data_IF_001248786296
#
_entry.id   IF_001248786296
#
_cell.length_a   1.000
_cell.length_b   1.000
_cell.length_c   1.000
_cell.angle_alpha   90.00
_cell.angle_beta   90.00
_cell.angle_gamma   90.00
#
_symmetry.space_group_name_H-M   'P 1'
#
loop_
_entity.id
_entity.type
_entity.pdbx_description
1 polymer ?
#
# COMPACT_ATOMS: atom_id res chain seq x y z
N UNK A 1 9.92 -9.11 11.23
CA UNK A 1 10.49 -7.88 12.34
C UNK A 1 10.03 -6.62 11.19
N UNK A 2 9.32 -5.63 11.91
CA UNK A 2 9.04 -4.84 11.25
C UNK A 2 9.91 -4.21 10.64
N UNK A 3 9.81 -3.84 9.05
CA UNK A 3 10.45 -2.70 7.96
C UNK A 3 10.76 -1.35 8.37
N UNK A 4 10.58 -0.67 9.91
CA UNK A 4 10.54 0.50 9.95
C UNK A 4 11.76 0.46 11.31
N UNK A 5 12.90 1.01 11.28
CA UNK A 5 13.47 1.45 12.28
C UNK A 5 13.35 2.52 13.22
N UNK A 6 13.37 2.06 14.49
CA UNK A 6 12.86 3.06 15.67
C UNK A 6 13.74 3.54 16.45
N UNK A 7 13.96 4.59 17.13
CA UNK A 7 15.01 4.91 18.23
C UNK A 7 14.27 6.04 18.72
N UNK A 8 14.98 5.39 20.45
CA UNK A 8 14.16 6.08 21.85
C UNK A 8 14.97 6.58 22.21
N UNK A 9 15.09 7.54 22.47
CA UNK A 9 16.11 9.11 23.12
C UNK A 9 15.98 9.18 24.44
N UNK A 10 16.51 9.53 25.61
CA UNK A 10 16.28 9.96 26.95
C UNK A 10 16.87 11.23 26.83
N UNK A 11 16.24 12.83 27.19
CA UNK A 11 17.12 13.45 26.50
C UNK A 11 17.18 14.16 28.56
N UNK A 12 17.78 14.70 29.06
CA UNK A 12 17.80 15.35 30.09
C UNK A 12 18.39 16.57 30.34
N UNK A 13 17.82 17.74 31.05
CA UNK A 13 18.02 18.66 31.07
C UNK A 13 17.52 19.54 29.48
N UNK A 14 16.30 19.11 29.10
CA UNK A 14 15.96 19.85 27.97
C UNK A 14 14.80 21.25 29.18
N UNK A 15 15.08 22.37 28.22
CA UNK A 15 14.03 23.31 28.87
C UNK A 15 13.00 23.46 28.45
N UNK A 16 12.51 23.07 28.03
CA UNK A 16 11.10 23.13 26.87
C UNK A 16 11.33 23.52 25.62
N UNK A 17 12.17 23.60 25.39
CA UNK A 17 12.52 25.12 24.13
C UNK A 17 12.07 24.36 22.36
N UNK A 18 11.73 22.90 22.31
CA UNK A 18 11.37 22.96 21.08
C UNK A 18 12.58 22.18 20.01
N UNK A 19 13.83 22.11 21.16
CA UNK A 19 15.44 21.28 20.63
C UNK A 19 15.06 19.73 19.96
N UNK A 20 14.44 19.27 19.96
CA UNK A 20 13.58 17.62 19.45
C UNK A 20 13.85 17.93 17.84
N UNK A 21 12.95 18.82 17.65
CA UNK A 21 12.42 19.01 15.92
C UNK A 21 13.89 19.48 15.10
N UNK A 22 14.79 20.43 15.93
CA UNK A 22 15.46 21.18 14.76
C UNK A 22 16.67 20.82 15.29
N UNK A 23 17.17 20.14 16.61
CA UNK A 23 18.86 19.55 17.06
C UNK A 23 18.91 18.63 16.45
N UNK A 24 17.89 17.52 17.51
CA UNK A 24 17.96 16.10 17.76
C UNK A 24 17.72 15.23 16.49
N UNK A 25 16.35 15.60 15.63
CA UNK A 25 16.07 15.04 14.53
C UNK A 25 17.03 15.01 13.22
N UNK A 26 17.75 16.10 13.19
CA UNK A 26 18.96 16.42 12.37
C UNK A 26 20.15 15.01 12.22
N UNK A 27 20.43 15.17 13.53
CA UNK A 27 21.06 14.26 13.75
C UNK A 27 20.98 12.85 13.83
N UNK A 28 19.82 12.41 14.03
CA UNK A 28 19.28 11.33 14.15
C UNK A 28 19.63 10.76 12.51
N UNK A 29 18.73 11.19 12.34
CA UNK A 29 18.46 11.34 10.40
C UNK A 29 20.06 11.07 10.07
N UNK A 30 21.20 11.87 9.98
CA UNK A 30 22.60 11.60 9.70
C UNK A 30 23.11 10.66 10.09
N UNK A 31 23.09 10.30 11.60
CA UNK A 31 23.96 9.02 11.87
C UNK A 31 22.95 7.91 11.59
N UNK A 32 21.87 7.83 11.19
CA UNK A 32 21.16 6.38 10.70
C UNK A 32 21.24 6.42 8.99
N UNK A 33 21.66 7.66 8.56
CA UNK A 33 21.42 7.76 7.28
C UNK A 33 20.38 7.45 6.61
N UNK A 34 18.80 7.73 7.50
CA UNK A 34 17.30 7.45 6.78
C UNK A 34 16.36 8.75 7.40
N UNK A 35 15.14 9.10 6.31
CA UNK A 35 14.59 9.75 7.03
C UNK A 35 13.91 8.97 8.21
N UNK A 36 13.51 9.90 8.95
CA UNK A 36 12.98 9.81 10.22
C UNK A 36 12.05 11.01 10.67
N UNK A 37 11.08 10.38 11.35
CA UNK A 37 10.22 11.81 11.66
C UNK A 37 10.02 11.09 13.55
N UNK A 38 9.77 12.59 14.52
CA UNK A 38 9.28 12.66 15.65
C UNK A 38 7.72 12.05 15.58
N UNK A 39 7.73 11.22 16.57
CA UNK A 39 6.36 10.14 17.00
C UNK A 39 5.71 11.43 17.84
N UNK A 40 4.70 12.02 17.28
CA UNK A 40 3.60 13.31 18.49
C UNK A 40 3.65 12.53 19.89
N UNK A 41 3.46 11.54 20.06
CA UNK A 41 2.88 11.28 21.51
C UNK A 41 4.14 11.43 22.22
N UNK A 42 5.20 12.25 22.17
CA UNK A 42 6.42 12.43 23.20
C UNK A 42 6.01 13.48 23.99
N UNK A 43 5.11 13.13 25.46
CA UNK A 43 5.21 14.24 26.26
C UNK A 43 6.06 14.92 27.10
N UNK A 44 6.66 16.29 26.74
CA UNK A 44 7.33 16.94 27.38
C UNK A 44 7.39 16.83 28.32
N UNK A 45 7.85 16.07 29.28
CA UNK A 45 8.08 16.45 30.63
C UNK A 45 8.74 17.65 31.41
N UNK A 46 8.49 19.14 31.55
CA UNK A 46 8.55 20.21 31.92
C UNK A 46 9.57 20.03 33.55
N UNK A 47 9.06 19.22 34.19
CA UNK A 47 9.41 18.57 35.64
C UNK A 47 10.68 18.12 35.90
N UNK A 48 12.08 17.80 35.46
CA UNK A 48 13.29 17.21 36.48
C UNK A 48 13.71 16.16 36.12
N UNK A 49 12.79 14.74 35.35
CA UNK A 49 13.62 13.90 34.70
C UNK A 49 13.84 13.28 33.93
N UNK A 50 13.60 14.37 32.64
CA UNK A 50 14.41 14.55 30.73
C UNK A 50 13.08 13.90 29.79
N UNK A 51 13.09 13.86 28.99
CA UNK A 51 11.77 13.39 28.28
C UNK A 51 12.44 11.98 27.30
N UNK A 52 11.39 11.47 27.04
CA UNK A 52 11.53 10.26 26.08
C UNK A 52 11.04 10.52 24.87
N UNK A 53 12.11 10.50 23.77
CA UNK A 53 12.18 11.16 22.09
C UNK A 53 11.80 9.74 21.36
N UNK A 54 10.66 10.06 20.66
CA UNK A 54 10.48 8.33 19.64
C UNK A 54 10.81 8.97 18.30
N UNK A 55 11.61 8.13 17.74
CA UNK A 55 11.73 8.68 16.29
C UNK A 55 11.20 7.46 15.35
N UNK A 56 10.67 7.43 14.51
CA UNK A 56 10.51 6.52 13.68
C UNK A 56 10.98 6.27 12.16
N UNK A 57 11.16 5.55 11.54
CA UNK A 57 11.74 5.80 9.69
C UNK A 57 10.34 6.51 9.11
N UNK A 58 10.41 7.13 8.34
CA UNK A 58 9.58 7.98 7.43
C UNK A 58 9.24 7.03 6.17
N UNK A 59 8.53 7.34 5.40
CA UNK A 59 8.43 6.86 4.04
C UNK A 59 9.17 7.77 2.93
N UNK A 60 9.98 7.56 1.86
CA UNK A 60 10.72 9.04 1.06
C UNK A 60 10.19 8.69 0.15
N UNK A 61 8.96 7.81 -0.33
CA UNK A 61 8.04 8.13 -1.34
C UNK A 61 6.83 8.07 -0.70
N UNK A 62 5.40 9.20 -1.46
CA UNK A 62 4.76 8.75 -1.84
C UNK A 62 3.56 8.78 -2.72
N UNK A 63 2.38 8.44 -2.48
CA UNK A 63 2.20 7.33 -4.13
C UNK A 63 0.49 8.22 -4.07
N UNK A 64 -0.21 8.75 -5.12
CA UNK A 64 -1.07 9.61 -5.66
C UNK A 64 -1.48 8.26 -6.42
N UNK A 65 -2.98 7.98 -6.35
CA UNK A 65 -3.51 7.03 -7.23
C UNK A 65 -4.67 7.99 -7.93
N UNK A 66 -5.08 7.99 -9.32
CA UNK A 66 -6.39 8.30 -9.72
C UNK A 66 -7.00 6.77 -10.79
N UNK A 67 -8.25 7.17 -10.50
CA UNK A 67 -8.91 5.47 -11.27
C UNK A 67 -10.24 6.32 -12.06
N UNK A 68 -10.54 5.86 -13.19
CA UNK A 68 -11.48 6.05 -14.45
C UNK A 68 -11.87 4.61 -14.95
N UNK A 69 -13.38 4.84 -15.09
CA UNK A 69 -14.19 3.68 -14.92
C UNK A 69 -14.63 4.23 -16.66
N UNK A 70 -14.97 2.72 -17.56
CA UNK A 70 -16.06 3.29 -18.67
C UNK A 70 -16.81 2.08 -18.92
N UNK A 71 -17.89 2.28 -18.76
CA UNK A 71 -19.01 1.15 -18.90
C UNK A 71 -18.96 0.44 -20.24
N UNK A 72 -18.89 -0.72 -20.73
CA UNK A 72 -18.81 -1.42 -22.49
C UNK A 72 -20.23 -0.65 -22.99
N UNK A 73 -21.82 -0.82 -22.40
CA UNK A 73 -22.69 -0.35 -23.17
C UNK A 73 -23.45 0.53 -21.85
N UNK A 74 -24.36 1.49 -22.57
CA UNK A 74 -24.92 2.67 -21.83
C UNK A 74 -25.87 2.14 -21.45
N UNK A 75 -25.91 2.91 -19.65
CA UNK A 75 -26.78 2.74 -19.08
C UNK A 75 -26.77 1.16 -18.29
N UNK A 76 -25.54 0.40 -18.13
CA UNK A 76 -24.97 -0.48 -17.70
C UNK A 76 -23.74 -0.29 -16.32
N UNK A 77 -23.86 -0.84 -15.69
CA UNK A 77 -22.91 -0.63 -14.60
C UNK A 77 -21.30 -1.04 -15.52
N UNK A 78 -20.21 -0.52 -14.55
CA UNK A 78 -18.73 -0.81 -15.45
C UNK A 78 -18.80 -2.22 -14.71
N UNK A 79 -18.27 -3.33 -15.21
CA UNK A 79 -17.49 -4.42 -15.35
C UNK A 79 -16.39 -4.31 -14.01
N UNK A 80 -15.70 -3.24 -14.35
CA UNK A 80 -14.26 -3.08 -13.21
C UNK A 80 -14.78 -2.38 -11.96
N UNK A 81 -13.56 -2.99 -11.08
CA UNK A 81 -13.26 -2.32 -9.39
C UNK A 81 -11.92 -2.11 -9.61
N UNK A 82 -12.33 -1.13 -8.51
CA UNK A 82 -10.92 -0.79 -7.83
C UNK A 82 -10.45 -0.42 -6.65
N UNK A 83 -8.75 -0.78 -5.81
CA UNK A 83 -8.84 -0.23 -4.54
C UNK A 83 -7.31 0.24 -5.02
N UNK A 84 -7.18 1.40 -4.04
CA UNK A 84 -6.14 2.24 -3.26
C UNK A 84 -6.25 2.18 -1.73
N UNK A 85 -4.94 1.36 -1.24
CA UNK A 85 -4.64 1.30 0.11
C UNK A 85 -3.49 1.53 0.58
N UNK A 86 -3.12 2.39 1.61
CA UNK A 86 -1.80 3.04 2.19
C UNK A 86 -1.67 2.16 3.53
N UNK A 87 -1.15 1.15 3.95
CA UNK A 87 -0.43 0.82 4.88
C UNK A 87 -0.05 1.93 6.08
N UNK A 88 -0.05 2.02 7.47
CA UNK A 88 0.79 2.45 8.29
C UNK A 88 2.49 2.37 8.61
N UNK A 89 2.83 0.71 7.60
CA UNK A 89 3.89 0.49 7.59
C UNK A 89 4.59 0.93 6.29
N UNK A 90 4.24 1.61 5.63
CA UNK A 90 4.81 2.31 4.50
C UNK A 90 4.53 1.53 3.15
N UNK A 91 3.69 0.90 3.15
CA UNK A 91 3.32 -0.25 2.03
C UNK A 91 2.04 0.80 1.00
N UNK A 92 2.23 0.89 0.01
CA UNK A 92 1.01 1.20 -1.07
C UNK A 92 0.76 0.27 -1.70
N UNK A 93 -0.82 -0.23 -1.91
CA UNK A 93 -1.29 -1.09 -2.66
C UNK A 93 -2.38 -0.32 -3.07
N UNK A 94 -2.36 -0.79 -4.89
CA UNK A 94 -2.94 -0.51 -6.05
C UNK A 94 -3.65 -1.90 -6.21
N UNK A 95 -5.11 -2.00 -6.86
CA UNK A 95 -5.47 -3.25 -7.42
C UNK A 95 -6.40 -2.83 -8.72
N UNK A 96 -6.71 -3.32 -9.35
CA UNK A 96 -7.64 -3.31 -10.36
C UNK A 96 -8.38 -4.64 -10.68
N UNK A 97 -9.76 -5.42 -11.17
CA UNK A 97 -10.52 -6.50 -10.84
C UNK A 97 -11.07 -5.98 -12.35
N UNK A 98 -10.91 -6.81 -13.24
CA UNK A 98 -12.17 -6.74 -14.75
C UNK A 98 -13.22 -8.47 -14.55
N UNK A 99 -14.87 -7.69 -14.03
CA UNK A 99 -14.67 -8.94 -14.26
C UNK A 99 -15.50 -8.99 -15.73
N UNK A 100 -15.69 -10.27 -15.49
CA UNK A 100 -15.88 -10.98 -16.99
C UNK A 100 -17.02 -10.77 -17.32
N UNK A 101 -17.58 -10.59 -18.60
CA UNK A 101 -18.78 -9.73 -18.91
C UNK A 101 -19.06 -8.70 -19.11
N UNK A 102 -20.71 -8.22 -18.91
CA UNK A 102 -20.78 -7.05 -18.66
C UNK A 102 -22.03 -7.13 -17.75
N UNK A 103 -22.09 -5.81 -17.14
CA UNK A 103 -23.42 -5.24 -16.58
C UNK A 103 -23.26 -5.64 -14.93
N UNK A 104 -23.81 -5.63 -14.09
CA UNK A 104 -24.16 -6.01 -12.64
C UNK A 104 -23.41 -7.41 -12.13
N UNK A 105 -23.58 -8.50 -13.23
CA UNK A 105 -22.92 -10.00 -12.77
C UNK A 105 -21.50 -9.62 -12.73
N UNK A 106 -21.11 -8.93 -13.64
CA UNK A 106 -19.19 -8.64 -14.09
C UNK A 106 -18.96 -7.63 -12.93
N UNK A 107 -19.82 -6.48 -12.41
CA UNK A 107 -19.64 -5.24 -11.35
C UNK A 107 -19.20 -6.42 -10.36
N UNK A 108 -20.39 -6.91 -9.62
CA UNK A 108 -20.58 -7.73 -8.97
C UNK A 108 -19.18 -9.02 -7.93
N UNK A 109 -18.85 -9.64 -9.33
CA UNK A 109 -17.76 -10.56 -9.07
C UNK A 109 -15.82 -9.55 -9.22
N UNK A 110 -15.69 -8.45 -10.15
CA UNK A 110 -14.91 -7.46 -9.98
C UNK A 110 -14.37 -6.75 -8.35
N UNK A 111 -15.66 -6.76 -7.83
CA UNK A 111 -16.14 -5.52 -6.35
C UNK A 111 -15.81 -7.01 -5.30
N UNK A 112 -16.29 -8.22 -5.78
CA UNK A 112 -15.80 -9.10 -4.01
C UNK A 112 -14.51 -9.45 -4.43
N UNK A 113 -13.77 -9.70 -6.05
CA UNK A 113 -12.14 -9.78 -5.73
C UNK A 113 -12.01 -8.47 -4.64
N UNK A 114 -12.23 -7.37 -4.76
CA UNK A 114 -11.42 -6.38 -4.17
C UNK A 114 -11.93 -6.34 -2.93
N UNK A 115 -12.83 -6.56 -2.85
CA UNK A 115 -13.39 -6.70 -1.11
C UNK A 115 -12.68 -7.56 -0.29
N UNK A 116 -12.25 -8.71 -0.99
CA UNK A 116 -11.31 -9.72 -0.38
C UNK A 116 -10.02 -9.91 0.01
N UNK A 117 -9.87 -8.63 -1.19
CA UNK A 117 -8.08 -8.43 -1.23
C UNK A 117 -8.11 -7.09 -0.15
N UNK A 118 -8.97 -6.54 0.13
CA UNK A 118 -9.28 -5.28 0.83
C UNK A 118 -8.49 -6.06 2.24
N UNK A 119 -10.32 -6.90 2.78
CA UNK A 119 -10.41 -7.83 3.93
C UNK A 119 -9.01 -8.69 4.55
N UNK A 120 -8.03 -9.49 2.98
CA UNK A 120 -7.04 -9.39 3.56
C UNK A 120 -5.95 -8.81 3.86
N UNK A 121 -5.82 -8.05 3.48
CA UNK A 121 -4.89 -6.95 3.89
C UNK A 121 -5.05 -6.41 5.03
N UNK A 122 -6.08 -5.50 5.39
CA UNK A 122 -6.49 -5.55 6.78
C UNK A 122 -6.45 -6.07 7.87
N UNK A 123 -6.26 -7.27 7.29
CA UNK A 123 -6.40 -8.55 8.34
C UNK A 123 -4.81 -8.82 8.87
N UNK A 124 -3.82 -8.17 8.09
CA UNK A 124 -2.31 -8.15 7.68
C UNK A 124 -1.98 -9.50 7.39
N UNK A 125 -2.82 -10.58 6.46
CA UNK A 125 -2.33 -11.33 5.61
C UNK A 125 -0.95 -11.02 4.62
N UNK A 126 -0.13 -12.00 4.12
CA UNK A 126 0.66 -12.09 3.40
C UNK A 126 0.02 -11.60 1.65
N UNK A 127 0.81 -11.02 0.89
CA UNK A 127 0.52 -10.69 -0.12
C UNK A 127 0.03 -12.01 -1.26
N UNK A 128 1.18 -12.61 -0.69
CA UNK A 128 0.95 -14.12 -1.40
C UNK A 128 0.03 -14.98 -1.28
N UNK A 129 -0.15 -15.12 -0.14
CA UNK A 129 -1.32 -15.97 0.47
C UNK A 129 -2.52 -15.34 0.13
N UNK A 130 -2.92 -13.76 0.42
CA UNK A 130 -4.09 -13.00 -0.18
C UNK A 130 -4.16 -14.17 -1.30
N UNK A 131 -2.99 -13.25 -2.29
CA UNK A 131 -3.52 -13.92 -3.84
C UNK A 131 -4.04 -15.28 -3.82
N UNK A 132 -3.18 -15.96 -3.31
CA UNK A 132 -3.78 -17.58 -3.29
C UNK A 132 -5.13 -18.07 -2.81
N UNK A 133 -5.36 -17.14 -1.82
CA UNK A 133 -6.94 -17.50 -1.02
C UNK A 133 -7.84 -16.95 -2.22
N UNK A 134 -7.86 -15.85 -2.92
CA UNK A 134 -8.81 -15.05 -3.38
C UNK A 134 -9.15 -15.86 -5.02
N UNK A 135 -7.49 -16.31 -5.32
CA UNK A 135 -7.48 -17.19 -6.78
C UNK A 135 -8.71 -18.74 -6.70
N UNK A 136 -8.07 -19.02 -5.29
CA UNK A 136 -8.99 -20.25 -4.72
C UNK A 136 -10.39 -20.09 -4.49
N UNK A 137 -11.25 -18.57 -4.36
CA UNK A 137 -12.08 -18.56 -4.20
C UNK A 137 -12.67 -18.38 -5.46
N UNK A 138 -12.03 -17.39 -6.34
CA UNK A 138 -12.47 -17.08 -7.59
C UNK A 138 -12.89 -18.46 -8.04
N UNK A 139 -11.62 -19.25 -8.73
CA UNK A 139 -12.12 -20.84 -9.16
C UNK A 139 -13.01 -21.70 -8.70
N UNK A 140 -13.03 -21.65 -7.35
CA UNK A 140 -14.49 -22.42 -7.23
C UNK A 140 -15.73 -21.59 -7.39
N UNK A 141 -15.70 -20.53 -7.82
CA UNK A 141 -17.22 -19.74 -8.56
C UNK A 141 -16.82 -20.12 -9.96
N UNK A 142 -15.81 -20.31 -10.71
CA UNK A 142 -15.95 -20.71 -12.30
C UNK A 142 -17.06 -21.87 -12.48
N UNK A 143 -17.55 -22.80 -11.72
CA UNK A 143 -18.56 -23.45 -12.28
C UNK A 143 -20.09 -22.69 -12.75
N UNK A 144 -20.30 -21.30 -12.77
CA UNK A 144 -21.26 -20.39 -13.55
C UNK A 144 -20.38 -19.35 -14.85
N UNK A 145 -19.70 -20.10 -14.94
CA UNK A 145 -19.19 -19.32 -16.04
C UNK A 145 -18.46 -18.10 -15.46
N UNK A 146 -18.61 -17.45 -14.10
CA UNK A 146 -18.15 -16.24 -13.93
C UNK A 146 -17.19 -16.12 -13.42
N UNK A 147 -16.23 -15.38 -14.03
CA UNK A 147 -14.79 -14.79 -13.29
C UNK A 147 -14.20 -13.59 -12.88
N UNK A 148 -13.65 -13.23 -12.62
CA UNK A 148 -12.70 -12.13 -12.33
C UNK A 148 -11.33 -11.74 -12.85
N UNK A 149 -10.60 -10.92 -13.18
CA UNK A 149 -9.09 -10.48 -13.32
C UNK A 149 -8.79 -10.11 -12.06
N UNK A 150 -7.41 -10.01 -11.90
CA UNK A 150 -6.83 -9.07 -10.37
C UNK A 150 -5.43 -8.95 -11.18
N UNK A 151 -5.27 -7.51 -10.73
CA UNK A 151 -3.96 -6.43 -11.10
C UNK A 151 -3.51 -6.20 -10.11
N UNK A 152 -2.30 -6.56 -9.30
CA UNK A 152 -2.14 -6.10 -8.37
C UNK A 152 -0.19 -5.40 -7.97
N UNK A 153 -0.57 -3.91 -7.94
CA UNK A 153 0.55 -3.33 -7.43
C UNK A 153 0.82 -3.01 -6.21
N UNK A 154 1.70 -3.17 -5.47
CA UNK A 154 2.44 -3.31 -4.24
C UNK A 154 3.89 -2.46 -4.75
N UNK A 155 3.67 -1.28 -4.07
CA UNK A 155 4.79 -0.29 -3.35
C UNK A 155 5.26 -0.66 -1.85
N UNK A 156 6.44 -0.62 -1.92
CA UNK A 156 7.45 -0.18 -0.73
C UNK A 156 7.59 1.16 -1.05
N UNK A 157 7.10 2.11 0.18
CA UNK A 157 7.25 3.94 -0.07
C UNK A 157 8.74 4.22 0.49
N UNK A 158 9.16 2.93 1.42
CA UNK A 158 10.57 3.51 1.81
C UNK A 158 11.55 3.63 0.74
N UNK A 159 12.06 2.56 0.36
CA UNK A 159 12.72 2.02 -0.85
C UNK A 159 12.42 2.30 -2.38
N UNK A 160 11.09 2.39 -2.69
CA UNK A 160 10.30 2.96 -3.94
C UNK A 160 10.43 1.17 -4.95
N UNK A 161 10.63 0.21 -4.36
CA UNK A 161 10.13 -1.20 -4.81
C UNK A 161 8.90 -1.58 -4.92
N UNK A 162 8.73 -1.70 -6.66
CA UNK A 162 7.12 -1.98 -6.83
C UNK A 162 7.45 -3.66 -7.13
N UNK A 163 6.11 -4.55 -7.12
CA UNK A 163 6.00 -5.53 -7.01
C UNK A 163 4.50 -5.74 -7.31
N UNK A 164 4.44 -6.67 -9.00
CA UNK A 164 2.96 -6.75 -9.29
C UNK A 164 2.84 -8.45 -9.48
N UNK A 165 1.51 -8.48 -8.88
CA UNK A 165 0.84 -9.72 -8.98
C UNK A 165 -0.19 -9.65 -9.97
N UNK A 166 -0.94 -10.75 -10.99
CA UNK A 166 -1.44 -10.61 -11.91
C UNK A 166 -2.08 -12.02 -11.85
N UNK A 167 -3.67 -11.90 -12.05
CA UNK A 167 -4.24 -13.13 -12.20
C UNK A 167 -5.40 -13.06 -13.27
N UNK A 168 -4.86 -13.53 -14.80
CA UNK A 168 -5.65 -12.96 -15.80
C UNK A 168 -5.77 -11.89 -16.23
N UNK A 169 -4.80 -10.96 -15.59
CA UNK A 169 -4.79 -9.52 -16.06
C UNK A 169 -4.04 -9.23 -16.95
N UNK A 170 -4.57 -8.34 -18.38
CA UNK A 170 -3.80 -7.30 -19.29
C UNK A 170 -2.88 -6.62 -18.75
N UNK A 171 -1.89 -6.45 -19.75
CA UNK A 171 -0.59 -5.92 -19.15
C UNK A 171 -0.73 -4.24 -18.65
N UNK A 172 0.39 -3.84 -17.54
CA UNK A 172 0.42 -3.37 -17.15
C UNK A 172 1.39 -2.24 -17.39
N UNK A 173 1.94 -1.24 -17.33
CA UNK A 173 2.25 0.20 -17.97
C UNK A 173 3.14 0.62 -16.92
N UNK A 174 4.55 0.50 -16.74
CA UNK A 174 5.37 1.33 -15.98
C UNK A 174 6.17 3.00 -16.60
N UNK A 175 5.59 4.20 -16.90
CA UNK A 175 6.28 5.25 -17.60
C UNK A 175 7.22 5.78 -16.49
N UNK A 176 8.18 5.80 -17.63
CA UNK A 176 9.32 7.02 -16.62
C UNK A 176 10.13 7.89 -17.34
N UNK A 177 9.90 8.94 -17.65
CA UNK A 177 10.47 9.66 -18.23
C UNK A 177 9.28 9.60 -19.66
N UNK A 178 10.41 9.56 -20.90
CA UNK A 178 9.66 9.06 -22.52
C UNK A 178 10.13 7.50 -22.10
N UNK A 179 10.62 6.45 -21.72
CA UNK A 179 10.11 5.38 -21.58
C UNK A 179 8.88 4.37 -20.82
N UNK A 180 8.66 3.77 -21.57
CA UNK A 180 7.37 2.79 -21.15
C UNK A 180 7.62 1.47 -21.17
N UNK A 181 7.44 0.75 -19.78
CA UNK A 181 7.85 -0.87 -19.65
C UNK A 181 6.35 -1.58 -19.11
N UNK A 182 6.59 -2.58 -19.81
CA UNK A 182 4.95 -3.51 -19.93
C UNK A 182 5.38 -4.19 -19.18
N UNK A 183 4.54 -4.38 -18.33
CA UNK A 183 4.32 -5.58 -17.22
C UNK A 183 3.53 -6.54 -17.19
N UNK A 184 3.86 -7.53 -17.60
CA UNK A 184 2.79 -9.10 -18.44
C UNK A 184 3.08 -10.27 -17.22
N UNK A 185 1.78 -10.80 -16.81
CA UNK A 185 1.35 -12.33 -16.21
C UNK A 185 2.72 -12.99 -16.65
N UNK A 186 3.57 -13.84 -16.10
CA UNK A 186 4.27 -14.93 -16.03
C UNK A 186 3.46 -16.08 -16.11
N UNK A 187 2.93 -16.63 -17.20
CA UNK A 187 2.25 -17.97 -16.73
C UNK A 187 3.40 -19.09 -16.66
N UNK A 188 2.96 -19.51 -15.06
CA UNK A 188 3.70 -20.69 -14.33
C UNK A 188 3.28 -22.18 -15.32
#
# INVERSE_FOLDING_TARGET
GGRGKQVRLVVRGCNGRGICREAILPVVRKTLGRQMEQVDENVCHLEGEGCVLTFVEAPVFALTAATAFAAGEMGKPCGDASSFLESERGTALLAVSDGMGTGEKAAAESKAAIELLEQFAAAGFSRELAVQLINSALLLRRAEENYATLDICSVDLYDGQAEFIKLGAVASFICRGNRVISVYAHSL
#
